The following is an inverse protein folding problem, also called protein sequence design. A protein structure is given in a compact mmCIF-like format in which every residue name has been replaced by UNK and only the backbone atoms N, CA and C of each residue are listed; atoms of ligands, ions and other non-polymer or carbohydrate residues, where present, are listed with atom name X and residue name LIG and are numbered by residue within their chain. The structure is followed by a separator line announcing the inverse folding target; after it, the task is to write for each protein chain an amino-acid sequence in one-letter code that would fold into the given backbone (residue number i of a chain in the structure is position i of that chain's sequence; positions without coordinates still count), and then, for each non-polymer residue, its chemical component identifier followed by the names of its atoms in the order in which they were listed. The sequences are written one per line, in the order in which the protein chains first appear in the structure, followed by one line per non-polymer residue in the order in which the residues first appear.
data_IF_185155352589
#
_entry.id   IF_185155352589
#
_cell.length_a   1.000
_cell.length_b   1.000
_cell.length_c   1.000
_cell.angle_alpha   90.00
_cell.angle_beta   90.00
_cell.angle_gamma   90.00
#
_symmetry.space_group_name_H-M   'P 1'
#
loop_
_entity.id
_entity.type
_entity.pdbx_description
1 polymer ?
#
# COMPACT_ATOMS: atom_id res chain seq x y z
N UNK A 1 -19.34 16.02 7.22
CA UNK A 1 -18.86 14.80 7.05
C UNK A 1 -18.57 14.43 8.54
N UNK A 2 -18.53 12.80 8.68
CA UNK A 2 -18.07 12.66 9.95
C UNK A 2 -16.92 10.95 9.85
N UNK A 3 -16.57 10.80 10.60
CA UNK A 3 -15.39 9.91 10.50
C UNK A 3 -15.49 8.72 12.03
N UNK A 4 -14.48 7.74 11.80
CA UNK A 4 -14.50 6.95 12.99
C UNK A 4 -12.48 6.84 12.85
N UNK A 5 -12.21 7.28 14.00
CA UNK A 5 -10.68 6.57 14.52
C UNK A 5 -10.60 4.88 15.18
N UNK A 6 -9.94 3.98 14.78
CA UNK A 6 -10.08 2.78 14.52
C UNK A 6 -8.83 2.29 15.46
N UNK A 7 -8.24 1.62 16.40
CA UNK A 7 -7.20 1.02 16.86
C UNK A 7 -7.83 -0.24 17.96
N UNK A 8 -6.94 -1.06 17.85
CA UNK A 8 -7.06 -2.26 18.87
C UNK A 8 -6.17 -1.86 20.11
N UNK A 9 -5.54 -0.65 20.49
CA UNK A 9 -4.70 -0.52 21.46
C UNK A 9 -5.64 1.04 22.18
N UNK A 10 -6.03 0.63 23.33
CA UNK A 10 -6.89 2.18 23.80
C UNK A 10 -5.35 3.12 23.91
N UNK A 11 -4.18 2.90 23.93
CA UNK A 11 -3.61 4.20 24.62
C UNK A 11 -3.42 4.97 23.00
N UNK A 12 -3.25 4.64 21.69
CA UNK A 12 -3.58 5.08 20.27
C UNK A 12 -4.91 6.00 19.87
N UNK A 13 -5.51 5.42 20.48
CA UNK A 13 -6.83 6.32 21.08
C UNK A 13 -7.30 7.44 21.81
N UNK A 14 -6.87 7.12 22.51
CA UNK A 14 -7.08 8.43 24.02
C UNK A 14 -5.82 9.41 22.99
N UNK A 15 -4.69 8.85 22.41
CA UNK A 15 -3.88 10.18 21.91
C UNK A 15 -4.94 10.83 20.70
N UNK A 16 -5.52 10.03 19.47
CA UNK A 16 -6.33 10.31 18.86
C UNK A 16 -7.33 11.29 19.52
N UNK A 17 -7.95 10.63 20.25
CA UNK A 17 -9.30 11.55 20.91
C UNK A 17 -8.34 13.40 21.22
N UNK A 18 -7.57 13.19 22.45
CA UNK A 18 -6.58 14.23 22.66
C UNK A 18 -6.40 15.16 21.24
N UNK A 19 -5.56 14.70 20.30
CA UNK A 19 -5.48 15.89 19.09
C UNK A 19 -7.07 16.09 18.32
N UNK A 20 -8.05 15.04 18.36
CA UNK A 20 -8.91 15.74 17.76
C UNK A 20 -10.07 16.29 18.87
N UNK A 21 -9.85 17.06 19.76
CA UNK A 21 -10.44 17.71 20.71
C UNK A 21 -9.33 19.35 20.66
N UNK A 22 -8.05 18.71 20.28
CA UNK A 22 -6.99 19.94 20.24
C UNK A 22 -7.88 20.67 18.69
N UNK A 23 -7.77 20.08 17.85
CA UNK A 23 -8.24 20.41 16.31
C UNK A 23 -9.81 20.67 16.54
N UNK A 24 -10.54 20.87 17.51
CA UNK A 24 -12.39 20.99 17.31
C UNK A 24 -12.77 20.13 16.06
N UNK A 25 -11.96 18.57 16.07
CA UNK A 25 -13.18 17.86 15.79
C UNK A 25 -13.87 16.83 16.64
N UNK A 26 -13.95 17.04 17.65
CA UNK A 26 -14.11 15.86 18.74
C UNK A 26 -16.10 15.33 18.60
N UNK A 27 -16.46 16.17 18.01
CA UNK A 27 -18.00 16.22 17.58
C UNK A 27 -17.86 15.09 16.31
N UNK A 28 -17.00 15.44 15.78
CA UNK A 28 -17.42 14.68 14.16
C UNK A 28 -16.63 13.44 13.83
N UNK A 29 -15.31 12.85 14.86
CA UNK A 29 -14.97 11.94 14.89
C UNK A 29 -15.00 11.22 15.86
N UNK A 30 -15.64 9.65 15.62
CA UNK A 30 -15.76 8.84 17.02
C UNK A 30 -14.52 7.96 17.12
N UNK A 31 -14.13 7.74 18.29
CA UNK A 31 -12.90 6.41 18.51
C UNK A 31 -13.61 5.34 18.42
N UNK A 32 -12.64 4.23 18.03
CA UNK A 32 -13.70 2.73 18.18
C UNK A 32 -12.48 2.02 18.41
N UNK A 33 -12.57 1.04 19.62
CA UNK A 33 -12.04 0.21 19.82
C UNK A 33 -12.23 -1.15 19.19
N UNK A 34 -11.02 -1.34 17.74
CA UNK A 34 -11.41 -2.35 17.41
C UNK A 34 -10.34 -3.30 16.58
N UNK A 35 -10.34 -4.14 16.27
CA UNK A 35 -8.96 -4.86 15.46
C UNK A 35 -9.56 -4.83 13.70
N UNK A 36 -8.75 -3.90 13.28
CA UNK A 36 -9.26 -3.79 12.09
C UNK A 36 -10.40 -2.78 12.01
N UNK A 37 -11.02 -3.25 10.89
CA UNK A 37 -12.09 -2.81 10.50
C UNK A 37 -13.25 -3.43 11.02
N UNK A 38 -13.40 -4.24 12.12
CA UNK A 38 -14.01 -5.20 12.39
C UNK A 38 -15.30 -4.47 13.25
N UNK A 39 -16.60 -4.53 12.86
CA UNK A 39 -17.83 -4.07 13.55
C UNK A 39 -18.07 -2.62 12.68
N UNK A 40 -17.38 -2.23 11.61
CA UNK A 40 -17.90 -0.93 10.39
C UNK A 40 -18.48 -1.56 9.17
N UNK A 41 -19.06 -2.33 9.56
CA UNK A 41 -19.61 -2.99 7.91
C UNK A 41 -21.09 -2.55 8.17
N UNK A 42 -21.78 -1.43 8.52
CA UNK A 42 -23.07 -0.41 8.34
C UNK A 42 -22.80 0.87 8.81
N UNK A 43 -21.50 1.07 8.90
CA UNK A 43 -20.58 2.60 9.23
C UNK A 43 -20.98 3.52 8.25
N UNK A 44 -21.55 2.84 6.97
CA UNK A 44 -21.39 4.15 5.25
C UNK A 44 -20.51 4.86 5.39
N UNK A 45 -19.14 4.28 5.29
CA UNK A 45 -17.93 4.30 4.78
C UNK A 45 -17.99 5.08 3.67
N UNK A 46 -17.24 5.90 2.88
CA UNK A 46 -17.07 5.68 1.60
C UNK A 46 -15.36 6.02 1.34
N UNK A 47 -14.70 6.27 2.36
CA UNK A 47 -13.21 6.19 2.52
C UNK A 47 -12.66 5.66 3.82
N UNK A 48 -11.28 4.83 3.29
CA UNK A 48 -10.90 3.64 4.77
C UNK A 48 -9.65 4.31 4.14
N UNK A 49 -8.76 5.15 5.62
CA UNK A 49 -7.31 5.57 5.36
C UNK A 49 -6.73 4.29 6.33
N UNK A 50 -5.73 3.15 5.51
CA UNK A 50 -5.04 2.76 6.70
C UNK A 50 -3.73 2.96 6.14
N UNK A 51 -2.86 3.23 7.37
CA UNK A 51 -1.49 3.63 7.27
C UNK A 51 -0.47 3.60 8.15
N UNK A 52 0.93 3.46 8.06
CA UNK A 52 1.72 3.39 9.03
C UNK A 52 1.97 1.75 9.94
N UNK A 53 1.46 0.68 9.16
CA UNK A 53 1.83 -0.81 9.30
C UNK A 53 2.07 -1.40 7.62
N UNK A 54 2.84 -2.44 7.97
CA UNK A 54 3.24 -3.30 6.97
C UNK A 54 2.03 -3.50 6.08
N UNK A 55 2.38 -3.65 4.87
CA UNK A 55 1.44 -4.17 3.79
C UNK A 55 0.49 -5.66 4.04
N UNK A 56 1.44 -6.81 4.58
CA UNK A 56 0.90 -8.11 5.35
C UNK A 56 -0.16 -7.72 6.30
N UNK A 57 -0.15 -6.88 7.20
CA UNK A 57 -1.36 -6.69 8.34
C UNK A 57 -2.45 -5.64 7.10
N UNK A 58 -2.26 -4.45 6.32
CA UNK A 58 -2.99 -4.01 5.69
C UNK A 58 -4.05 -5.36 5.03
N UNK A 59 -2.86 -6.00 4.66
CA UNK A 59 -3.77 -7.01 3.46
C UNK A 59 -5.04 -7.91 4.42
N UNK A 60 -4.47 -8.30 5.71
CA UNK A 60 -5.23 -9.31 6.44
C UNK A 60 -6.20 -8.52 6.91
N UNK A 61 -6.48 -7.29 7.39
CA UNK A 61 -7.40 -6.42 7.79
C UNK A 61 -8.62 -6.18 6.43
N UNK A 62 -7.98 -6.30 5.30
CA UNK A 62 -8.72 -5.98 4.33
C UNK A 62 -9.63 -7.65 3.69
N UNK A 63 -8.83 -8.42 3.70
CA UNK A 63 -9.47 -9.58 3.77
C UNK A 63 -10.55 -10.11 4.77
N UNK A 64 -10.38 -9.13 6.09
CA UNK A 64 -11.49 -9.65 6.88
C UNK A 64 -12.85 -8.73 7.08
N UNK A 65 -12.75 -7.33 6.12
CA UNK A 65 -13.41 -6.68 5.82
C UNK A 65 -14.17 -6.86 4.29
N UNK A 66 -15.09 -8.18 3.96
CA UNK A 66 -15.44 -7.91 2.86
C UNK A 66 -16.59 -7.23 2.41
N UNK A 67 -17.53 -6.13 3.68
CA UNK A 67 -18.00 -5.09 2.81
C UNK A 67 -17.50 -4.40 2.29
N UNK A 68 -16.17 -3.61 2.32
CA UNK A 68 -15.42 -3.13 1.30
C UNK A 68 -15.14 -3.51 -0.10
N UNK A 69 -15.87 -5.26 -0.39
CA UNK A 69 -15.87 -5.10 -1.65
C UNK A 69 -17.14 -5.04 -2.37
N UNK A 70 -17.55 -3.10 -2.57
CA UNK A 70 -18.73 -2.80 -3.34
C UNK A 70 -17.95 -1.47 -3.77
N UNK A 71 -18.67 -1.04 -5.02
CA UNK A 71 -18.42 0.18 -5.59
C UNK A 71 -18.47 1.37 -5.21
N UNK A 72 -17.84 2.38 -5.22
CA UNK A 72 -18.20 3.82 -3.97
C UNK A 72 -17.33 3.48 -2.86
N UNK A 73 -16.71 2.79 -2.44
CA UNK A 73 -15.57 3.00 -1.42
C UNK A 73 -14.19 3.03 -1.68
N UNK A 74 -13.28 4.29 -1.41
CA UNK A 74 -12.47 4.49 -1.50
C UNK A 74 -11.16 3.33 -0.68
N UNK A 75 -10.29 3.02 -0.59
CA UNK A 75 -9.16 2.88 -0.43
C UNK A 75 -7.93 3.55 -0.46
N UNK A 76 -7.04 4.44 1.13
CA UNK A 76 -6.45 5.38 1.07
C UNK A 76 -5.25 4.29 1.81
N UNK A 77 -4.21 3.79 1.03
CA UNK A 77 -3.58 2.57 1.94
C UNK A 77 -2.18 3.53 1.66
N UNK A 78 -1.38 3.07 3.39
CA UNK A 78 0.60 3.23 3.08
C UNK A 78 1.39 2.36 3.84
N UNK A 79 1.59 1.41 3.23
CA UNK A 79 2.49 0.09 3.73
C UNK A 79 3.47 0.55 4.14
N UNK A 80 3.99 0.45 5.14
CA UNK A 80 5.59 0.83 5.54
C UNK A 80 6.78 -0.21 5.34
N UNK A 81 6.44 -1.78 4.91
CA UNK A 81 7.08 -2.79 3.87
C UNK A 81 5.83 -3.61 3.29
N UNK A 82 6.92 -3.92 2.42
CA UNK A 82 6.39 -5.28 1.83
C UNK A 82 4.65 -4.38 0.78
N UNK A 83 5.21 -3.10 0.10
CA UNK A 83 3.96 -2.95 -0.96
C UNK A 83 4.06 -4.20 -2.46
N UNK A 84 4.85 -4.62 -2.68
CA UNK A 84 4.39 -5.76 -3.43
C UNK A 84 3.56 -6.66 -3.13
N UNK A 85 3.66 -7.00 -1.58
CA UNK A 85 2.17 -7.81 -1.36
C UNK A 85 0.94 -7.39 -1.27
N UNK A 86 0.84 -6.16 -0.40
CA UNK A 86 -0.46 -5.56 -0.53
C UNK A 86 -0.82 -5.47 -2.11
N UNK A 87 0.20 -5.07 -2.87
CA UNK A 87 -0.66 -4.87 -4.20
C UNK A 87 -0.89 -6.08 -4.97
N UNK A 88 -0.54 -7.22 -4.58
CA UNK A 88 -0.56 -8.87 -5.08
C UNK A 88 -2.28 -9.15 -4.56
N UNK A 89 -1.94 -8.82 -3.24
CA UNK A 89 -3.53 -9.13 -2.43
C UNK A 89 -4.68 -8.46 -2.96
N UNK A 90 -4.38 -6.91 -3.45
CA UNK A 90 -5.56 -6.38 -3.83
C UNK A 90 -5.73 -6.48 -5.52
N UNK A 91 -4.94 -6.94 -6.47
CA UNK A 91 -5.18 -7.26 -7.64
C UNK A 91 -5.86 -8.93 -7.25
N UNK A 92 -5.46 -9.56 -7.03
CA UNK A 92 -5.97 -11.20 -6.91
C UNK A 92 -7.61 -11.18 -5.99
N UNK A 93 -7.61 -10.41 -5.52
CA UNK A 93 -9.14 -9.71 -4.75
C UNK A 93 -10.37 -8.67 -5.23
N UNK A 94 -9.87 -8.58 -6.30
CA UNK A 94 -10.72 -7.65 -6.99
C UNK A 94 -10.86 -6.35 -7.09
N UNK A 95 -9.69 -5.39 -6.08
CA UNK A 95 -9.43 -4.15 -6.14
C UNK A 95 -8.25 -3.61 -7.16
N UNK A 96 -8.22 -2.63 -7.88
CA UNK A 96 -7.91 -1.90 -9.01
C UNK A 96 -7.19 -0.79 -7.64
N UNK A 97 -5.71 -0.79 -8.08
CA UNK A 97 -4.91 0.44 -7.34
C UNK A 97 -4.91 1.59 -8.44
N UNK A 98 -5.88 2.44 -8.37
CA UNK A 98 -6.09 4.10 -9.54
C UNK A 98 -4.63 4.82 -9.16
N UNK A 99 -3.87 4.87 -7.97
CA UNK A 99 -3.20 5.78 -7.77
C UNK A 99 -1.86 5.67 -7.31
N UNK A 100 -0.99 6.33 -7.41
CA UNK A 100 0.47 5.69 -6.60
C UNK A 100 1.14 6.65 -6.46
N UNK A 101 1.50 7.48 -5.06
CA UNK A 101 2.51 8.32 -5.00
C UNK A 101 3.14 8.12 -4.21
N UNK A 102 4.64 8.49 -4.16
CA UNK A 102 5.60 8.70 -3.61
C UNK A 102 5.86 10.11 -2.39
N UNK A 103 5.88 9.61 -0.92
CA UNK A 103 5.93 10.80 -0.62
C UNK A 103 7.00 10.59 0.29
N UNK A 104 8.10 12.13 0.95
CA UNK A 104 9.51 11.60 1.36
C UNK A 104 8.59 12.10 3.29
N UNK A 105 9.55 11.40 4.25
CA UNK A 105 9.42 11.87 4.90
C UNK A 105 10.66 11.67 6.02
N UNK A 106 11.25 12.42 6.09
CA UNK A 106 12.82 12.72 6.64
C UNK A 106 13.87 11.92 5.77
N UNK A 107 14.22 11.30 6.08
CA UNK A 107 14.80 10.20 5.15
C UNK A 107 14.30 8.94 4.32
N UNK A 108 13.09 8.91 4.52
CA UNK A 108 12.31 7.59 4.12
C UNK A 108 11.23 7.68 2.82
N UNK A 109 11.41 6.93 1.90
CA UNK A 109 10.28 7.31 1.31
C UNK A 109 9.00 5.91 1.08
N UNK A 110 8.08 6.48 0.94
CA UNK A 110 6.57 6.02 1.09
C UNK A 110 5.73 5.90 0.23
N UNK A 111 5.39 4.74 -0.28
CA UNK A 111 4.15 4.49 -1.27
C UNK A 111 3.08 5.00 -0.42
N UNK A 112 2.52 5.68 -1.12
CA UNK A 112 0.58 5.80 -0.78
C UNK A 112 -0.10 5.44 -2.22
N UNK A 113 -0.72 4.75 -2.02
CA UNK A 113 -1.88 3.74 -3.04
C UNK A 113 -2.97 4.44 -2.50
N UNK A 114 -4.38 4.68 -3.39
CA UNK A 114 -5.54 4.37 -3.92
C UNK A 114 -6.25 3.66 -4.15
N UNK A 115 -6.82 2.48 -3.87
CA UNK A 115 -7.41 1.87 -4.43
C UNK A 115 -9.10 1.92 -4.71
N UNK A 116 -9.56 1.06 -5.47
CA UNK A 116 -11.38 0.94 -5.59
C UNK A 116 -11.89 -0.80 -5.26
N UNK A 117 -12.68 -1.02 -5.26
CA UNK A 117 -13.09 -2.47 -5.76
C UNK A 117 -13.92 -2.28 -7.49
N UNK A 118 -13.33 -3.23 -8.10
CA UNK A 118 -13.60 -2.81 -9.22
C UNK A 118 -14.12 -4.66 -9.85
N UNK A 119 -14.12 -5.77 -9.06
CA UNK A 119 -14.47 -7.38 -8.60
C UNK A 119 -13.85 -7.73 -10.03
N UNK A 120 -12.94 -6.77 -10.34
CA UNK A 120 -11.90 -7.58 -11.71
C UNK A 120 -10.69 -8.36 -11.16
N UNK A 121 -10.49 -9.41 -10.85
CA UNK A 121 -9.21 -10.56 -9.84
C UNK A 121 -8.24 -10.32 -11.50
N UNK A 122 -7.03 -10.27 -11.26
CA UNK A 122 -5.96 -10.31 -12.06
C UNK A 122 -4.69 -11.11 -11.23
N UNK A 123 -3.91 -11.55 -12.25
CA UNK A 123 -2.38 -11.48 -11.08
C UNK A 123 -1.61 -11.04 -12.02
N UNK A 124 -0.74 -10.14 -10.85
CA UNK A 124 0.15 -9.38 -11.39
C UNK A 124 1.77 -9.84 -11.99
N UNK A 125 2.47 -9.60 -12.81
CA UNK A 125 3.73 -9.62 -13.14
C UNK A 125 4.81 -8.87 -11.96
N UNK A 126 6.19 -9.65 -12.20
CA UNK A 126 7.24 -9.25 -10.74
C UNK A 126 7.22 -7.83 -11.04
N UNK A 127 7.46 -7.04 -12.59
CA UNK A 127 6.98 -5.36 -12.42
C UNK A 127 5.98 -4.63 -11.49
N UNK A 128 5.34 -5.44 -12.02
CA UNK A 128 3.71 -4.68 -11.65
C UNK A 128 3.90 -4.88 -9.85
N UNK A 129 3.70 -6.12 -9.37
CA UNK A 129 4.01 -5.87 -7.97
C UNK A 129 5.36 -5.14 -7.30
N UNK A 130 6.12 -5.00 -7.90
CA UNK A 130 7.23 -4.16 -6.95
C UNK A 130 7.16 -2.68 -7.53
N UNK A 131 6.60 -2.31 -8.67
CA UNK A 131 6.76 -0.94 -9.12
C UNK A 131 5.69 -0.37 -9.41
N UNK A 132 4.12 -0.92 -9.43
CA UNK A 132 2.83 -0.54 -9.88
C UNK A 132 2.88 0.83 -10.25
N UNK A 133 1.87 1.68 -10.28
CA UNK A 133 1.28 2.39 -10.94
C UNK A 133 3.16 4.21 -10.50
N UNK A 134 3.85 3.44 -9.93
CA UNK A 134 5.18 4.45 -10.10
C UNK A 134 6.02 4.34 -11.53
N UNK A 135 5.54 3.44 -12.11
CA UNK A 135 5.89 3.31 -13.34
C UNK A 135 5.19 4.46 -14.59
N UNK A 136 4.35 5.21 -14.20
CA UNK A 136 3.29 5.59 -14.97
C UNK A 136 3.95 7.43 -14.69
N UNK A 137 4.25 7.85 -13.92
CA UNK A 137 4.88 8.82 -13.53
C UNK A 137 5.97 9.32 -12.86
N UNK A 138 6.98 9.21 -13.37
CA UNK A 138 8.48 9.21 -12.91
C UNK A 138 8.71 10.23 -12.02
N UNK A 139 8.25 10.78 -11.11
CA UNK A 139 8.29 12.18 -9.70
C UNK A 139 10.19 11.64 -9.63
N UNK A 140 10.87 12.89 -8.83
CA UNK A 140 12.08 12.24 -8.52
C UNK A 140 11.86 11.42 -7.49
N UNK A 141 10.95 11.37 -6.46
CA UNK A 141 11.21 10.48 -5.37
C UNK A 141 10.93 9.45 -5.87
N UNK A 142 9.71 8.97 -6.89
CA UNK A 142 9.18 7.42 -7.50
C UNK A 142 10.29 7.10 -8.37
N UNK A 143 11.36 7.73 -9.09
CA UNK A 143 12.57 7.33 -9.72
C UNK A 143 13.47 7.31 -8.78
N UNK A 144 13.76 7.82 -7.06
CA UNK A 144 14.47 7.03 -6.52
C UNK A 144 13.94 5.71 -5.41
N UNK A 145 12.56 5.52 -5.25
CA UNK A 145 12.02 4.41 -5.06
C UNK A 145 12.29 3.85 -5.77
N UNK A 146 11.95 3.62 -6.82
CA UNK A 146 12.20 2.74 -8.27
C UNK A 146 13.74 2.09 -7.83
N UNK A 147 14.80 3.18 -8.45
CA UNK A 147 16.21 2.85 -8.23
C UNK A 147 16.60 2.55 -7.00
N UNK A 148 15.86 2.33 -5.13
CA UNK A 148 15.61 1.65 -4.36
C UNK A 148 15.46 -0.07 -4.64
N UNK A 149 14.20 -0.20 -5.23
CA UNK A 149 13.55 -1.46 -5.77
C UNK A 149 14.50 -1.98 -6.56
N UNK A 150 14.97 -1.60 -8.10
CA UNK A 150 15.43 -1.90 -8.35
C UNK A 150 16.99 -2.71 -7.75
N UNK A 151 18.21 -1.90 -6.84
CA UNK A 151 18.56 -2.61 -6.01
C UNK A 151 18.05 -3.49 -5.00
N UNK A 152 17.46 -3.50 -4.44
CA UNK A 152 16.77 -4.56 -3.72
C UNK A 152 16.54 -6.21 -4.29
N UNK A 153 15.79 -5.86 -5.99
CA UNK A 153 16.00 -6.82 -6.16
C UNK A 153 16.95 -7.50 -7.05
N UNK A 154 17.89 -6.63 -7.70
CA UNK A 154 19.54 -7.11 -7.70
C UNK A 154 20.12 -8.31 -6.34
N UNK A 155 20.04 -7.76 -5.58
CA UNK A 155 20.52 -8.23 -4.19
C UNK A 155 19.51 -9.44 -4.01
N UNK A 156 18.79 -9.36 -3.74
CA UNK A 156 17.66 -10.85 -3.65
C UNK A 156 17.96 -11.84 -5.22
N UNK A 157 17.93 -11.29 -6.01
CA UNK A 157 18.24 -12.64 -7.39
C UNK A 157 19.62 -13.30 -6.61
N UNK A 158 20.89 -12.67 -6.47
CA UNK A 158 21.69 -13.54 -5.67
C UNK A 158 21.76 -14.19 -4.69
N UNK A 159 20.48 -14.20 -3.85
CA UNK A 159 20.10 -15.23 -2.48
C UNK A 159 19.62 -15.79 -3.06
N UNK A 160 18.56 -15.29 -4.20
CA UNK A 160 17.66 -17.01 -4.55
C UNK A 160 18.78 -17.94 -5.78
N UNK A 161 19.70 -17.64 -6.00
CA UNK A 161 20.14 -18.32 -6.77
C UNK A 161 21.24 -18.78 -6.11
N UNK A 162 22.15 -18.73 -4.68
CA UNK A 162 22.35 -19.44 -3.62
C UNK A 162 21.54 -20.58 -3.09
N UNK A 163 19.86 -20.39 -3.01
CA UNK A 163 19.15 -21.05 -2.74
C UNK A 163 18.68 -22.14 -3.77
N UNK A 164 19.37 -22.02 -5.22
CA UNK A 164 19.28 -22.78 -5.94
C UNK A 164 17.71 -22.75 -6.95
N UNK A 165 17.13 -21.62 -6.84
CA UNK A 165 15.71 -20.99 -7.16
C UNK A 165 16.47 -19.96 -8.77
N UNK A 166 16.91 -20.68 -9.58
CA UNK A 166 17.56 -19.85 -10.60
C UNK A 166 16.81 -19.53 -11.24
N UNK A 167 16.29 -20.35 -11.63
CA UNK A 167 14.74 -18.98 -12.63
C UNK A 167 14.34 -17.82 -11.86
N UNK A 168 13.94 -17.92 -10.84
CA UNK A 168 13.19 -17.25 -10.06
C UNK A 168 14.21 -15.79 -10.16
N UNK A 169 15.93 -16.20 -9.68
CA UNK A 169 17.01 -15.15 -9.48
C UNK A 169 17.13 -14.33 -11.06
N UNK A 170 16.84 -15.12 -11.83
CA UNK A 170 16.71 -14.67 -13.33
C UNK A 170 15.46 -13.58 -13.49
N UNK A 171 14.45 -14.11 -13.22
CA UNK A 171 13.23 -13.06 -13.45
C UNK A 171 13.22 -11.91 -12.36
N UNK A 172 14.22 -12.14 -11.41
CA UNK A 172 14.36 -10.98 -10.53
C UNK A 172 15.43 -9.37 -10.86
N UNK A 173 16.70 -10.57 -11.60
CA UNK A 173 17.57 -9.70 -12.31
C UNK A 173 16.86 -8.75 -13.36
N UNK A 174 16.54 -9.86 -14.07
CA UNK A 174 15.82 -8.82 -15.59
C UNK A 174 14.77 -7.67 -14.82
N UNK A 175 14.23 -8.37 -14.33
CA UNK A 175 12.77 -6.94 -13.52
C UNK A 175 13.98 -5.41 -13.19
N UNK A 176 14.61 -6.20 -12.33
CA UNK A 176 16.03 -4.96 -11.95
C UNK A 176 16.01 -4.45 -12.96
N UNK A 177 16.66 -4.84 -13.98
CA UNK A 177 17.32 -4.39 -14.97
C UNK A 177 16.26 -3.41 -15.93
N UNK A 178 15.11 -3.58 -15.99
CA UNK A 178 14.38 -2.88 -17.01
C UNK A 178 13.35 -2.25 -15.82
N UNK A 179 13.63 -1.86 -14.93
CA UNK A 179 13.01 -0.70 -13.73
C UNK A 179 14.24 0.28 -14.09
N UNK A 180 15.68 0.05 -13.96
CA UNK A 180 16.78 0.62 -14.03
C UNK A 180 16.66 1.53 -15.30
N UNK A 181 16.39 0.29 -16.70
CA UNK A 181 15.94 1.01 -18.20
C UNK A 181 15.20 2.12 -18.40
N UNK A 182 13.89 2.14 -17.78
CA UNK A 182 12.40 2.74 -17.69
C UNK A 182 12.92 3.82 -16.90
N UNK A 183 14.02 4.04 -15.79
CA UNK A 183 14.08 5.30 -15.05
C UNK A 183 15.08 6.15 -16.04
N UNK A 184 16.06 5.78 -16.41
CA UNK A 184 16.92 6.07 -17.69
C UNK A 184 16.32 6.55 -18.56
N UNK A 185 14.90 6.17 -19.65
CA UNK A 185 14.43 7.22 -20.24
C UNK A 185 13.58 8.48 -20.16
N UNK A 186 13.02 8.46 -18.63
CA UNK A 186 12.64 9.67 -17.91
C UNK A 186 13.37 10.71 -18.30
N UNK A 187 15.12 10.58 -18.40
CA UNK A 187 15.99 11.84 -18.45
C UNK A 187 16.52 11.73 -19.84
N UNK A 188 15.94 11.45 -21.20
CA UNK A 188 16.12 11.24 -21.79
C UNK A 188 15.38 12.50 -22.71
#
# INVERSE_FOLDING_TARGET
QRGFACDIKEGPLQAAKRNLEKAGFAERVQTVLTDGLAGMEQSGVTDVVIAGIGGEVISGILERAPFLQQEGIRLVLQPQTREQVLRDFLANNGFAVIEEEVVSSGKYLYVVMVAEYTGCCRSLSLMEKFCGKLTDNCTPQACEKLRMTACHLAERSKGLFQEGEAALAAEYLQTSGEILSLIGSFYL
#
